data_IF_078437734004
#
_entry.id   IF_078437734004
#
_cell.length_a   1.000
_cell.length_b   1.000
_cell.length_c   1.000
_cell.angle_alpha   90.00
_cell.angle_beta   90.00
_cell.angle_gamma   90.00
#
_symmetry.space_group_name_H-M   'P 1'
#
loop_
_entity.id
_entity.type
_entity.pdbx_description
1 polymer ?
#
# COMPACT_ATOMS: atom_id res chain seq x y z
N UNK A 1 -22.41 34.12 -7.42
CA UNK A 1 -21.31 33.28 -7.39
C UNK A 1 -21.10 31.97 -7.25
N UNK A 2 -20.55 31.19 -7.94
CA UNK A 2 -20.92 29.42 -8.08
C UNK A 2 -20.79 29.05 -6.83
N UNK A 3 -21.31 28.14 -6.00
CA UNK A 3 -21.39 27.25 -4.99
C UNK A 3 -19.33 26.89 -5.27
N UNK A 4 -18.93 26.54 -4.36
CA UNK A 4 -17.46 25.83 -4.02
C UNK A 4 -17.60 25.13 -2.95
N UNK A 5 -16.73 23.72 -3.29
CA UNK A 5 -16.96 22.65 -2.48
C UNK A 5 -15.40 22.70 -1.94
N UNK A 6 -15.39 22.31 -0.57
CA UNK A 6 -14.05 21.74 -0.20
C UNK A 6 -13.42 20.31 -0.44
N UNK A 7 -12.41 20.77 -1.00
CA UNK A 7 -11.77 18.97 -1.54
C UNK A 7 -10.45 19.34 -0.94
N UNK A 8 -9.79 18.15 -0.29
CA UNK A 8 -7.96 17.55 -0.32
C UNK A 8 -7.16 16.38 -1.35
N UNK A 9 -6.02 17.19 -1.27
CA UNK A 9 -5.38 16.58 -2.02
C UNK A 9 -4.13 14.94 -1.76
N UNK A 10 -4.88 15.14 -0.26
CA UNK A 10 -3.88 13.98 0.30
C UNK A 10 -2.41 14.61 0.71
N UNK A 11 -1.64 15.24 0.38
CA UNK A 11 -0.63 15.89 0.83
C UNK A 11 -1.17 17.20 2.06
N UNK A 12 -1.94 17.48 2.79
CA UNK A 12 -2.84 18.36 3.27
C UNK A 12 -3.37 19.67 2.67
N UNK A 13 -3.15 19.80 1.53
CA UNK A 13 -3.78 21.16 0.47
C UNK A 13 -4.76 21.01 0.34
N UNK A 14 -5.55 22.07 1.28
CA UNK A 14 -6.79 21.88 0.79
C UNK A 14 -7.29 23.05 -0.47
N UNK A 15 -8.41 22.65 -1.27
CA UNK A 15 -8.31 23.10 -2.67
C UNK A 15 -9.94 23.53 -2.64
N UNK A 16 -10.90 24.45 -3.07
CA UNK A 16 -12.25 24.71 -3.71
C UNK A 16 -12.32 24.86 -5.11
N UNK A 17 -13.12 24.05 -5.39
CA UNK A 17 -13.83 23.94 -6.52
C UNK A 17 -15.44 23.76 -7.16
N UNK A 18 -15.58 24.10 -7.94
CA UNK A 18 -17.22 24.07 -8.58
C UNK A 18 -17.16 22.83 -8.90
N UNK A 19 -18.83 22.37 -8.82
CA UNK A 19 -19.69 20.81 -9.24
C UNK A 19 -19.20 20.64 -9.97
N UNK A 20 -19.06 21.77 -11.64
CA UNK A 20 -18.31 21.24 -12.54
C UNK A 20 -17.22 20.85 -12.91
N UNK A 21 -16.62 21.57 -11.96
CA UNK A 21 -14.71 21.18 -12.23
C UNK A 21 -14.55 19.73 -11.25
N UNK A 22 -15.47 19.57 -10.65
CA UNK A 22 -15.25 18.29 -9.96
C UNK A 22 -15.97 17.53 -10.99
N UNK A 23 -16.78 17.44 -11.53
CA UNK A 23 -16.92 16.23 -12.63
C UNK A 23 -15.95 16.35 -13.44
N UNK A 24 -15.71 17.11 -14.05
CA UNK A 24 -15.00 16.78 -15.32
C UNK A 24 -13.22 16.51 -14.90
N UNK A 25 -13.01 16.46 -13.74
CA UNK A 25 -11.60 16.29 -12.98
C UNK A 25 -12.01 14.64 -12.43
N UNK A 26 -13.06 14.01 -12.43
CA UNK A 26 -13.33 12.74 -12.30
C UNK A 26 -13.48 11.85 -13.44
N UNK A 27 -14.18 12.85 -14.76
CA UNK A 27 -14.54 12.21 -15.53
C UNK A 27 -13.16 12.02 -16.49
N UNK A 28 -12.00 12.72 -16.34
CA UNK A 28 -10.86 12.60 -17.16
C UNK A 28 -10.03 11.80 -16.05
N UNK A 29 -10.09 11.59 -14.79
CA UNK A 29 -9.39 10.80 -13.80
C UNK A 29 -9.90 9.56 -14.19
N UNK A 30 -10.84 9.21 -14.48
CA UNK A 30 -11.35 7.68 -14.60
C UNK A 30 -11.48 7.00 -16.08
N UNK A 31 -11.45 8.18 -17.02
CA UNK A 31 -11.40 7.80 -18.57
C UNK A 31 -9.80 7.16 -18.33
N UNK A 32 -8.77 7.93 -17.99
CA UNK A 32 -7.63 7.87 -17.90
C UNK A 32 -7.41 6.24 -17.25
N UNK A 33 -8.06 6.20 -16.18
CA UNK A 33 -7.90 4.93 -15.56
C UNK A 33 -8.38 3.71 -16.29
N UNK A 34 -9.35 4.18 -16.66
CA UNK A 34 -10.28 3.11 -17.67
C UNK A 34 -9.38 2.67 -18.80
N UNK A 35 -8.78 3.81 -19.82
CA UNK A 35 -8.07 3.46 -20.56
C UNK A 35 -6.78 2.68 -20.71
N UNK A 36 -5.90 2.75 -19.29
CA UNK A 36 -4.33 1.96 -18.47
C UNK A 36 -4.95 0.72 -18.26
N UNK A 37 -6.39 0.54 -17.63
CA UNK A 37 -6.70 -0.83 -16.90
C UNK A 37 -7.47 -1.52 -18.00
N UNK A 38 -7.62 -1.26 -19.18
CA UNK A 38 -8.30 -1.83 -20.39
C UNK A 38 -9.59 -2.36 -19.86
N UNK A 39 -10.00 -1.42 -18.67
CA UNK A 39 -11.48 -1.66 -18.38
C UNK A 39 -12.64 -1.08 -19.13
N UNK A 40 -13.93 -1.06 -19.40
CA UNK A 40 -14.77 -0.10 -19.07
C UNK A 40 -15.01 1.22 -18.33
N UNK A 41 -15.20 2.40 -18.99
CA UNK A 41 -15.86 3.81 -18.33
C UNK A 41 -16.88 3.33 -17.52
N UNK A 42 -17.00 3.86 -16.14
CA UNK A 42 -17.68 4.15 -15.21
C UNK A 42 -18.76 4.15 -16.04
N UNK A 43 -20.35 4.17 -15.90
CA UNK A 43 -21.27 4.81 -15.94
C UNK A 43 -21.83 6.09 -15.30
N UNK A 44 -23.14 7.01 -16.06
CA UNK A 44 -22.82 8.10 -15.91
C UNK A 44 -23.77 8.10 -14.25
N UNK A 45 -24.00 7.18 -13.59
CA UNK A 45 -24.41 7.33 -12.37
C UNK A 45 -23.67 6.66 -11.32
N UNK A 46 -22.88 6.23 -11.91
CA UNK A 46 -21.14 5.99 -10.95
C UNK A 46 -20.52 7.08 -11.02
N UNK A 47 -20.31 8.14 -12.23
CA UNK A 47 -19.73 8.88 -11.49
C UNK A 47 -20.41 10.55 -10.99
N UNK A 48 -21.93 9.99 -11.06
CA UNK A 48 -22.58 11.27 -10.41
C UNK A 48 -22.77 10.56 -8.96
N UNK A 49 -22.17 9.63 -8.73
CA UNK A 49 -21.90 9.14 -7.11
C UNK A 49 -20.83 9.32 -6.56
N UNK A 50 -19.96 9.23 -7.71
CA UNK A 50 -17.94 10.21 -6.87
C UNK A 50 -18.58 11.69 -6.94
N UNK A 51 -18.94 12.30 -7.41
CA UNK A 51 -19.28 14.01 -7.26
C UNK A 51 -20.03 14.01 -5.89
N UNK A 52 -21.21 13.42 -5.79
CA UNK A 52 -22.10 13.52 -4.63
C UNK A 52 -20.88 13.12 -3.27
N UNK A 53 -20.53 11.95 -3.28
CA UNK A 53 -19.13 12.19 -2.31
C UNK A 53 -18.16 12.95 -1.98
N UNK A 54 -17.64 13.52 -3.41
CA UNK A 54 -16.81 14.87 -2.95
C UNK A 54 -17.47 15.59 -2.69
N UNK A 55 -18.33 16.01 -2.98
CA UNK A 55 -19.18 17.14 -2.89
C UNK A 55 -20.00 17.25 -1.20
N UNK A 56 -19.89 16.24 -0.64
CA UNK A 56 -20.50 16.08 0.73
C UNK A 56 -19.94 16.80 1.40
N UNK A 57 -20.89 17.41 2.22
CA UNK A 57 -20.23 18.71 3.05
C UNK A 57 -19.63 17.77 4.67
N UNK A 58 -20.01 16.41 4.77
CA UNK A 58 -19.62 15.94 5.78
C UNK A 58 -18.13 15.58 6.11
N UNK A 59 -17.61 15.66 7.66
CA UNK A 59 -16.04 15.58 7.53
C UNK A 59 -15.96 13.88 7.89
N UNK A 60 -16.50 13.40 8.28
CA UNK A 60 -16.67 11.78 8.08
C UNK A 60 -17.62 11.00 7.60
N UNK A 61 -17.37 10.52 6.65
CA UNK A 61 -17.69 9.35 5.71
C UNK A 61 -17.86 8.13 6.48
N UNK A 62 -19.31 7.39 5.73
CA UNK A 62 -19.49 6.02 5.65
C UNK A 62 -20.79 4.97 5.19
N UNK A 63 -20.67 3.87 5.57
CA UNK A 63 -21.80 3.28 4.20
C UNK A 63 -22.73 2.89 5.18
N UNK A 64 -23.78 2.33 4.64
CA UNK A 64 -25.50 1.97 5.57
C UNK A 64 -24.86 0.35 5.65
N UNK A 65 -25.09 -0.08 7.25
CA UNK A 65 -25.07 -1.21 7.33
C UNK A 65 -25.30 -2.42 6.06
N UNK A 66 -24.41 -3.61 6.23
CA UNK A 66 -24.35 -4.26 5.08
C UNK A 66 -23.35 -4.00 3.59
N UNK A 67 -23.25 -2.35 3.55
CA UNK A 67 -22.82 -2.27 2.12
C UNK A 67 -21.04 -1.84 2.77
N UNK A 68 -20.40 -2.28 4.05
CA UNK A 68 -19.36 -2.07 4.32
C UNK A 68 -18.31 -3.54 3.26
N UNK A 69 -17.23 -2.48 3.36
CA UNK A 69 -16.38 -3.66 2.63
C UNK A 69 -15.07 -3.84 3.80
N UNK A 70 -14.53 -5.38 3.66
CA UNK A 70 -13.34 -5.61 4.31
C UNK A 70 -11.96 -4.58 4.57
N UNK A 71 -11.73 -4.33 5.23
CA UNK A 71 -10.42 -3.08 5.34
C UNK A 71 -9.47 -3.62 6.01
N UNK A 72 -8.18 -4.00 5.27
CA UNK A 72 -6.89 -4.60 5.54
C UNK A 72 -6.38 -3.63 5.47
N UNK A 73 -4.85 -3.65 6.57
CA UNK A 73 -3.79 -2.71 6.76
C UNK A 73 -2.53 -3.65 6.30
N UNK A 74 -1.61 -3.68 5.23
CA UNK A 74 -0.49 -4.02 5.15
C UNK A 74 0.61 -3.46 6.21
N UNK A 75 1.62 -4.01 6.79
CA UNK A 75 2.66 -3.81 7.85
C UNK A 75 2.24 -2.96 9.11
N UNK A 76 0.93 -2.76 8.82
CA UNK A 76 -0.37 -1.75 9.61
C UNK A 76 0.81 -1.08 11.25
N UNK A 77 1.72 -2.40 11.60
CA UNK A 77 2.00 -1.83 13.05
C UNK A 77 3.44 -0.64 12.93
N UNK A 78 3.84 -0.54 11.05
CA UNK A 78 4.42 -0.14 11.20
C UNK A 78 4.50 1.79 10.79
N UNK A 79 2.82 1.63 10.45
CA UNK A 79 2.44 3.30 10.40
C UNK A 79 2.31 3.40 11.59
N UNK A 80 2.15 2.84 12.45
CA UNK A 80 2.48 3.63 13.57
C UNK A 80 4.03 3.87 14.45
N UNK A 81 4.23 3.00 14.10
CA UNK A 81 6.13 2.84 14.81
C UNK A 81 6.93 3.91 14.36
N UNK A 82 6.46 3.15 12.86
CA UNK A 82 7.82 3.67 11.66
C UNK A 82 7.98 5.11 11.56
N UNK A 83 8.72 5.40 11.60
CA UNK A 83 9.35 7.10 10.91
C UNK A 83 9.96 7.06 9.21
N UNK A 84 9.29 6.44 8.22
CA UNK A 84 9.85 5.75 7.23
C UNK A 84 9.71 7.15 6.28
N UNK A 85 10.42 8.13 5.60
CA UNK A 85 10.28 9.23 4.78
C UNK A 85 8.67 9.28 4.06
N UNK A 86 7.87 7.94 3.52
CA UNK A 86 6.98 7.78 3.00
C UNK A 86 5.98 7.55 3.90
N UNK A 87 6.18 6.67 5.31
CA UNK A 87 5.28 5.73 5.86
C UNK A 87 5.59 6.35 7.32
N UNK A 88 4.23 6.23 7.82
CA UNK A 88 4.35 6.06 9.62
C UNK A 88 4.49 7.22 10.23
N UNK A 89 4.11 7.13 11.31
CA UNK A 89 3.67 8.64 12.40
C UNK A 89 5.03 8.19 13.47
N UNK A 90 5.50 7.40 13.61
CA UNK A 90 6.78 7.78 14.62
C UNK A 90 6.39 7.70 15.91
N UNK A 91 4.97 7.28 16.54
CA UNK A 91 4.40 7.38 17.51
C UNK A 91 4.94 5.78 18.28
N UNK A 92 5.99 5.92 19.08
CA UNK A 92 6.27 4.48 19.46
C UNK A 92 5.33 3.29 20.21
N UNK A 93 5.83 2.43 19.34
CA UNK A 93 4.32 1.02 19.88
C UNK A 93 5.06 -0.42 19.47
N UNK A 94 4.68 -1.19 20.24
CA UNK A 94 5.14 -2.77 20.04
C UNK A 94 4.07 -2.61 18.73
N UNK A 95 4.74 -4.37 18.21
CA UNK A 95 4.16 -4.53 17.21
C UNK A 95 2.75 -5.50 17.72
N UNK A 96 2.82 -6.16 18.50
CA UNK A 96 1.58 -6.22 19.33
C UNK A 96 0.83 -5.17 19.53
N UNK A 97 1.10 -3.83 19.99
CA UNK A 97 -0.05 -2.69 20.40
C UNK A 97 -0.38 -2.27 18.77
N UNK A 98 0.76 -1.92 18.00
CA UNK A 98 -0.08 -1.56 16.43
C UNK A 98 -1.16 -2.23 15.92
N UNK A 99 -1.09 -3.71 16.18
CA UNK A 99 -2.22 -5.07 15.77
C UNK A 99 -3.59 -4.54 16.47
N UNK A 100 -3.13 -4.53 17.81
CA UNK A 100 -4.38 -4.59 18.91
C UNK A 100 -5.09 -2.98 18.44
N UNK A 101 -4.33 -1.89 18.10
CA UNK A 101 -4.89 -0.29 18.01
C UNK A 101 -5.45 -0.93 16.53
N UNK A 102 -4.95 -1.23 15.90
CA UNK A 102 -5.72 -1.35 14.09
C UNK A 102 -7.40 -2.06 14.20
N UNK A 103 -6.94 -3.45 14.72
CA UNK A 103 -8.07 -3.97 15.09
C UNK A 103 -9.27 -3.12 16.39
N UNK A 104 -9.06 -2.79 16.89
CA UNK A 104 -9.75 -2.08 18.33
C UNK A 104 -10.14 -0.69 18.11
N UNK A 105 -9.03 0.01 17.51
CA UNK A 105 -9.42 1.56 17.31
C UNK A 105 -9.78 1.84 15.77
N UNK A 106 -9.36 1.06 15.27
CA UNK A 106 -9.78 1.79 13.36
C UNK A 106 -10.39 0.86 12.84
N UNK A 107 -10.76 -0.14 13.81
CA UNK A 107 -11.68 -1.02 13.41
C UNK A 107 -11.58 -1.92 11.90
N UNK A 108 -10.40 -2.14 11.55
CA UNK A 108 -9.97 -3.04 10.77
C UNK A 108 -10.21 -4.35 10.71
N UNK A 109 -10.77 -4.96 9.67
CA UNK A 109 -11.29 -6.34 9.65
C UNK A 109 -10.57 -7.70 9.77
N UNK A 110 -9.00 -7.31 8.78
CA UNK A 110 -8.22 -8.24 8.99
C UNK A 110 -7.06 -7.26 9.14
N UNK A 111 -5.57 -8.06 9.23
CA UNK A 111 -4.29 -7.01 9.78
C UNK A 111 -3.04 -8.15 8.89
N UNK A 112 -2.59 -7.53 8.56
CA UNK A 112 -0.99 -8.20 8.24
C UNK A 112 0.64 -7.66 8.99
N UNK A 113 0.72 -8.40 9.75
CA UNK A 113 2.50 -8.56 10.17
C UNK A 113 3.64 -8.54 9.08
N UNK A 114 4.18 -7.51 9.28
CA UNK A 114 5.29 -7.87 8.23
C UNK A 114 6.63 -7.22 9.31
N UNK A 115 8.14 -7.38 8.60
CA UNK A 115 9.26 -7.09 8.97
C UNK A 115 9.14 -5.62 8.39
N UNK A 116 10.21 -4.82 8.74
CA UNK A 116 10.20 -3.38 8.67
C UNK A 116 10.58 -3.30 7.22
N UNK A 117 11.43 -4.23 6.56
CA UNK A 117 12.05 -3.95 5.58
C UNK A 117 11.28 -4.71 4.09
N UNK A 118 9.77 -5.04 4.82
CA UNK A 118 8.85 -6.00 4.28
C UNK A 118 9.70 -6.85 2.75
N UNK A 119 10.32 -7.63 3.17
CA UNK A 119 11.01 -8.40 1.85
C UNK A 119 11.45 -9.73 2.65
N UNK A 120 11.21 -10.89 1.50
CA UNK A 120 11.54 -12.07 2.08
C UNK A 120 13.05 -12.10 2.42
N UNK A 121 14.26 -11.75 2.04
CA UNK A 121 15.38 -11.84 2.01
C UNK A 121 15.93 -11.13 3.43
N UNK A 122 15.70 -10.38 3.81
CA UNK A 122 15.60 -10.27 5.12
C UNK A 122 14.94 -10.69 6.20
N UNK A 123 14.28 -10.93 5.99
CA UNK A 123 13.01 -11.90 7.08
C UNK A 123 13.89 -13.30 6.91
N UNK A 124 14.13 -14.09 6.15
CA UNK A 124 14.89 -15.43 6.28
C UNK A 124 15.93 -15.79 7.43
N UNK A 125 16.87 -14.92 7.70
CA UNK A 125 17.59 -15.08 9.26
C UNK A 125 16.82 -14.63 10.04
N UNK A 126 15.68 -14.08 10.11
CA UNK A 126 15.25 -13.85 11.34
C UNK A 126 13.91 -14.34 11.63
N UNK A 127 13.60 -15.50 11.03
CA UNK A 127 12.20 -16.04 10.66
C UNK A 127 11.70 -16.62 11.85
N UNK A 128 12.47 -17.37 12.38
CA UNK A 128 11.88 -17.57 14.02
C UNK A 128 11.83 -16.80 14.94
N UNK A 129 12.47 -15.58 14.94
CA UNK A 129 11.77 -14.48 15.70
C UNK A 129 10.36 -13.88 15.03
N UNK A 130 10.11 -13.58 13.82
CA UNK A 130 9.35 -13.38 13.19
C UNK A 130 7.60 -14.43 13.54
N UNK A 131 8.41 -15.85 13.72
CA UNK A 131 7.04 -16.71 13.45
C UNK A 131 6.26 -16.30 15.46
N UNK A 132 7.87 -16.21 16.21
CA UNK A 132 7.03 -15.84 17.53
C UNK A 132 6.34 -14.75 17.52
N UNK A 133 6.52 -13.82 16.87
CA UNK A 133 6.03 -12.58 16.90
C UNK A 133 4.44 -12.31 16.45
N UNK A 134 4.25 -13.42 15.03
CA UNK A 134 3.21 -13.85 14.49
C UNK A 134 2.13 -14.62 15.84
N UNK A 135 2.65 -15.56 16.37
CA UNK A 135 1.86 -16.25 17.32
C UNK A 135 1.85 -15.46 18.31
N UNK A 136 2.52 -14.57 19.33
CA UNK A 136 1.74 -13.74 20.14
C UNK A 136 0.74 -12.78 19.55
N UNK A 137 1.04 -12.54 18.76
CA UNK A 137 -0.13 -11.63 17.48
C UNK A 137 -1.95 -12.40 17.55
N UNK A 138 -1.50 -13.41 16.68
CA UNK A 138 -2.65 -14.45 16.43
C UNK A 138 -3.36 -14.75 17.69
N UNK A 139 -2.74 -14.99 19.20
CA UNK A 139 -2.90 -15.31 20.41
C UNK A 139 -3.74 -14.04 20.79
N UNK A 140 -3.62 -12.95 20.73
CA UNK A 140 -4.10 -11.32 21.24
C UNK A 140 -5.18 -10.71 20.58
N UNK A 141 -5.51 -11.37 19.10
CA UNK A 141 -6.18 -10.92 18.13
C UNK A 141 -7.55 -11.59 17.70
N UNK A 142 -8.71 -11.02 17.46
CA UNK A 142 -10.05 -11.61 16.94
C UNK A 142 -10.06 -11.71 15.76
N UNK A 143 -9.39 -10.78 15.07
CA UNK A 143 -9.35 -10.04 13.14
C UNK A 143 -8.29 -11.49 12.76
N UNK A 144 -8.69 -11.82 11.70
CA UNK A 144 -7.63 -12.75 10.93
C UNK A 144 -6.05 -11.87 10.75
N UNK A 145 -5.47 -12.85 11.27
CA UNK A 145 -3.60 -12.28 10.99
C UNK A 145 -2.66 -12.55 10.13
N UNK A 146 -2.27 -11.65 8.83
CA UNK A 146 -1.72 -12.32 7.63
C UNK A 146 -0.26 -12.28 8.18
N UNK A 147 0.74 -12.73 7.78
CA UNK A 147 2.08 -12.57 7.57
C UNK A 147 2.70 -12.26 6.33
N UNK A 148 3.13 -11.05 5.90
CA UNK A 148 3.72 -11.17 4.67
C UNK A 148 4.95 -10.13 4.61
N UNK A 149 5.39 -10.33 3.31
CA UNK A 149 6.65 -9.85 2.83
C UNK A 149 6.52 -9.78 1.20
N UNK A 150 7.41 -8.85 0.17
CA UNK A 150 7.04 -8.62 -1.09
C UNK A 150 8.25 -9.02 -1.18
N UNK A 151 8.10 -9.78 -2.96
CA UNK A 151 9.72 -10.20 -3.35
C UNK A 151 10.35 -9.45 -4.05
N UNK A 152 11.27 -8.63 -3.35
CA UNK A 152 12.04 -7.32 -3.95
C UNK A 152 13.82 -7.56 -4.27
N UNK A 153 13.65 -7.41 -5.53
CA UNK A 153 15.10 -7.69 -6.64
C UNK A 153 15.81 -6.57 -6.59
N UNK A 154 15.28 -5.09 -5.99
CA UNK A 154 16.49 -4.52 -5.41
C UNK A 154 17.72 -5.09 -4.46
N UNK A 155 17.22 -5.66 -3.49
CA UNK A 155 18.13 -6.52 -2.57
C UNK A 155 18.75 -7.17 -3.33
N UNK A 156 18.95 -7.61 -4.71
CA UNK A 156 19.87 -8.87 -5.09
C UNK A 156 20.83 -8.08 -6.39
N UNK A 157 20.53 -6.68 -6.10
CA UNK A 157 21.39 -6.02 -7.03
C UNK A 157 22.56 -5.38 -6.18
N UNK A 158 23.79 -4.87 -6.67
CA UNK A 158 24.96 -4.58 -5.80
C UNK A 158 24.21 -2.81 -5.75
N UNK A 159 24.93 -2.36 -4.23
CA UNK A 159 26.05 -3.58 -3.23
C UNK A 159 25.83 -4.36 -2.43
N UNK A 160 24.58 -4.03 -2.15
CA UNK A 160 23.90 -5.10 -1.22
C UNK A 160 23.27 -7.03 -1.91
N UNK A 161 23.32 -6.94 -3.10
CA UNK A 161 23.34 -8.27 -3.69
C UNK A 161 24.50 -8.48 -4.54
N UNK A 162 24.17 -9.62 -5.09
CA UNK A 162 25.50 -10.18 -5.43
C UNK A 162 25.35 -10.26 -7.06
N UNK A 163 24.32 -9.30 -7.31
CA UNK A 163 24.16 -9.58 -9.18
C UNK A 163 24.09 -7.70 -9.64
N UNK A 164 24.61 -7.50 -10.33
CA UNK A 164 25.34 -5.96 -11.14
C UNK A 164 23.86 -5.00 -11.07
N UNK A 165 23.88 -4.27 -10.79
CA UNK A 165 22.65 -2.74 -11.20
C UNK A 165 22.13 -2.61 -12.44
N UNK A 166 21.34 -3.25 -12.82
CA UNK A 166 20.36 -3.56 -14.44
C UNK A 166 20.52 -1.97 -14.62
N UNK A 167 19.75 -1.32 -13.63
CA UNK A 167 20.17 0.22 -14.01
C UNK A 167 21.52 1.27 -14.81
N UNK A 168 22.51 0.42 -14.15
CA UNK A 168 23.75 1.31 -14.66
C UNK A 168 24.91 0.39 -15.26
N UNK A 169 23.89 -0.96 -15.51
CA UNK A 169 24.49 -1.49 -16.86
C UNK A 169 23.48 -0.98 -17.85
N UNK A 170 22.20 -0.25 -17.91
CA UNK A 170 21.76 0.18 -19.15
C UNK A 170 21.90 1.38 -19.64
N UNK A 171 22.89 2.28 -18.51
CA UNK A 171 23.24 3.29 -18.69
C UNK A 171 24.71 3.37 -19.34
N UNK A 172 25.21 2.65 -19.08
CA UNK A 172 26.54 1.85 -20.18
C UNK A 172 26.29 0.67 -21.23
N UNK A 173 24.68 1.05 -21.84
CA UNK A 173 24.57 0.07 -23.13
C UNK A 173 24.71 -1.24 -23.18
N UNK A 174 25.08 -1.73 -21.74
CA UNK A 174 25.12 -3.08 -21.50
C UNK A 174 23.28 -4.03 -21.73
N UNK A 175 22.90 -4.01 -22.71
CA UNK A 175 21.26 -4.24 -22.19
C UNK A 175 21.13 -6.19 -22.39
N UNK A 176 22.37 -6.74 -22.76
CA UNK A 176 22.14 -8.71 -22.35
C UNK A 176 22.90 -8.79 -20.73
N UNK A 177 24.10 -8.32 -20.74
CA UNK A 177 24.09 -8.17 -19.16
C UNK A 177 22.95 -7.89 -18.45
N UNK A 178 22.29 -6.76 -18.39
CA UNK A 178 21.00 -6.07 -17.55
C UNK A 178 20.38 -7.11 -17.35
N UNK A 179 19.69 -8.07 -18.75
CA UNK A 179 18.72 -8.98 -18.60
C UNK A 179 19.06 -10.48 -18.01
N UNK A 180 20.44 -10.69 -18.53
CA UNK A 180 21.08 -11.54 -17.57
C UNK A 180 20.82 -11.73 -15.66
N UNK A 181 21.15 -10.36 -15.50
CA UNK A 181 21.19 -10.05 -14.25
C UNK A 181 20.24 -9.65 -13.89
N UNK A 182 18.97 -9.77 -14.03
CA UNK A 182 17.54 -9.28 -13.69
C UNK A 182 16.77 -10.75 -13.86
N UNK A 183 17.23 -11.78 -14.39
CA UNK A 183 16.82 -13.02 -14.42
C UNK A 183 17.76 -13.54 -13.24
N UNK A 184 18.79 -13.63 -13.46
CA UNK A 184 19.53 -14.29 -12.04
C UNK A 184 19.20 -13.41 -10.59
N UNK A 185 18.54 -12.48 -10.42
CA UNK A 185 17.82 -11.99 -9.08
C UNK A 185 16.36 -12.54 -9.45
N UNK A 186 15.51 -12.50 -10.06
CA UNK A 186 14.65 -13.46 -10.36
C UNK A 186 14.28 -14.84 -10.03
N UNK A 187 15.37 -15.59 -10.35
CA UNK A 187 16.08 -16.91 -9.78
C UNK A 187 16.14 -16.90 -8.57
N UNK A 188 16.94 -15.85 -7.96
CA UNK A 188 17.55 -15.86 -6.52
C UNK A 188 16.26 -15.55 -5.57
N UNK A 189 15.38 -14.61 -6.02
CA UNK A 189 14.25 -13.86 -5.52
C UNK A 189 13.54 -15.22 -4.93
N UNK A 190 13.30 -15.86 -5.79
CA UNK A 190 12.51 -16.97 -6.14
C UNK A 190 13.00 -17.94 -5.11
N UNK A 191 14.10 -18.67 -4.89
CA UNK A 191 14.50 -19.52 -3.95
C UNK A 191 14.14 -19.04 -2.37
N UNK A 192 14.17 -17.86 -2.39
CA UNK A 192 13.88 -17.15 -1.49
C UNK A 192 12.55 -16.93 -0.69
N UNK A 193 11.81 -16.94 -1.94
CA UNK A 193 10.07 -16.85 -1.83
C UNK A 193 9.84 -18.45 -1.52
N UNK A 194 9.82 -19.37 -2.41
CA UNK A 194 9.81 -20.63 -2.33
C UNK A 194 11.01 -21.50 -0.97
N UNK A 195 10.47 -22.09 -0.07
CA UNK A 195 11.46 -22.90 0.78
C UNK A 195 11.15 -24.14 0.00
#
# INVERSE_FOLDING_TARGET
>A
MATEYALRMGDGKRIFLTKEKIVEEIEAGTANAADLGEISVLSDGELEKLAEILMMPGKAVSVEQGMEVPVTHDIGTLRLDGDQGNSGVGIPSSRLVGCMMHERAFGADTMELGHIDYSYKPVKPVVSNECQAMEVCQQNMVIPLFYGAMPNMGLYYTPDGPFENPGDLMKAFKIQEAWDSMEHAAEHLSRDTVW
#
